data_IF_276145013897
#
_entry.id   IF_276145013897
#
_cell.length_a   1.000
_cell.length_b   1.000
_cell.length_c   1.000
_cell.angle_alpha   90.00
_cell.angle_beta   90.00
_cell.angle_gamma   90.00
#
_symmetry.space_group_name_H-M   'P 1'
#
loop_
_entity.id
_entity.type
_entity.pdbx_description
1 polymer ?
#
# COMPACT_ATOMS: atom_id res chain seq x y z
N UNK A 1 10.84 -25.19 -1.81
CA UNK A 1 9.92 -25.52 -2.69
C UNK A 1 8.51 -24.51 -2.30
N UNK A 2 8.02 -25.12 -1.53
CA UNK A 2 6.71 -24.19 -1.05
C UNK A 2 7.19 -23.08 -0.06
N UNK A 3 8.02 -22.77 0.42
CA UNK A 3 8.08 -21.26 0.89
C UNK A 3 8.22 -20.32 -0.34
N UNK A 4 8.51 -20.93 -1.34
CA UNK A 4 8.86 -19.56 -2.78
C UNK A 4 7.28 -19.62 -3.18
N UNK A 5 6.68 -20.63 -3.29
CA UNK A 5 5.31 -20.43 -3.47
C UNK A 5 3.99 -19.88 -2.85
N UNK A 6 4.51 -19.89 -1.66
CA UNK A 6 4.10 -18.89 -0.84
C UNK A 6 4.56 -17.32 -1.09
N UNK A 7 5.57 -17.26 -0.95
CA UNK A 7 6.24 -15.94 -0.90
C UNK A 7 5.74 -15.17 -2.24
N UNK A 8 5.15 -16.21 -3.52
CA UNK A 8 4.82 -15.09 -4.55
C UNK A 8 3.34 -14.85 -4.90
N UNK A 9 2.43 -16.07 -3.76
CA UNK A 9 1.14 -15.57 -3.33
C UNK A 9 1.46 -14.37 -2.52
N UNK A 10 1.60 -14.39 -1.71
CA UNK A 10 1.60 -13.39 -0.31
C UNK A 10 2.11 -12.09 -1.02
N UNK A 11 3.15 -11.90 -2.29
CA UNK A 11 3.29 -10.45 -3.05
C UNK A 11 2.48 -9.67 -3.49
N UNK A 12 1.27 -10.74 -4.22
CA UNK A 12 -0.41 -10.39 -4.93
C UNK A 12 -1.03 -9.60 -3.87
N UNK A 13 -0.97 -10.34 -3.24
CA UNK A 13 -1.86 -9.82 -1.74
C UNK A 13 -1.25 -8.32 -1.12
N UNK A 14 0.02 -8.26 -1.23
CA UNK A 14 0.24 -7.01 -0.69
C UNK A 14 0.33 -5.95 -1.62
N UNK A 15 0.07 -6.02 -2.67
CA UNK A 15 0.68 -4.52 -3.79
C UNK A 15 -1.25 -4.56 -3.95
N UNK A 16 -2.16 -5.69 -3.89
CA UNK A 16 -3.66 -5.37 -3.99
C UNK A 16 -3.85 -4.54 -2.40
N UNK A 17 -3.38 -4.80 -1.44
CA UNK A 17 -3.73 -4.21 -0.03
C UNK A 17 -2.83 -2.81 0.06
N UNK A 18 -1.76 -2.24 -1.26
CA UNK A 18 -1.25 -1.39 -1.18
C UNK A 18 -2.28 -0.38 -1.58
N UNK A 19 -2.94 -0.63 -2.85
CA UNK A 19 -4.15 -0.15 -3.50
C UNK A 19 -5.31 0.13 -2.47
N UNK A 20 -5.57 -0.91 -2.36
CA UNK A 20 -6.90 -0.26 -1.19
C UNK A 20 -6.47 0.62 -0.62
N UNK A 21 -5.26 0.50 0.24
CA UNK A 21 -4.92 1.83 1.21
C UNK A 21 -4.86 3.29 0.90
N UNK A 22 -4.42 2.95 -0.74
CA UNK A 22 -3.93 4.36 -1.39
C UNK A 22 -5.17 5.07 -1.99
N UNK A 23 -6.29 4.04 -2.16
CA UNK A 23 -7.51 4.71 -2.21
C UNK A 23 -8.49 5.03 -1.04
N UNK A 24 -8.24 4.34 0.10
CA UNK A 24 -8.59 5.21 1.60
C UNK A 24 -8.16 6.18 1.42
N UNK A 25 -7.07 6.86 1.39
CA UNK A 25 -6.45 7.78 1.50
C UNK A 25 -6.44 8.92 0.93
N UNK A 26 -6.84 8.51 -0.39
CA UNK A 26 -7.18 9.30 -1.42
C UNK A 26 -9.11 9.88 -1.10
N UNK A 27 -9.64 8.55 -0.76
CA UNK A 27 -11.11 8.93 -0.46
C UNK A 27 -11.33 9.55 1.18
N UNK A 28 -10.26 9.96 1.44
CA UNK A 28 -10.11 10.62 3.17
C UNK A 28 -10.62 9.48 4.12
N UNK A 29 -10.67 8.60 4.11
CA UNK A 29 -11.00 7.49 5.08
C UNK A 29 -10.13 6.90 5.96
N UNK A 30 -8.84 6.38 5.33
CA UNK A 30 -7.69 6.61 6.21
C UNK A 30 -6.51 7.67 6.16
N UNK A 31 -6.01 7.72 7.13
CA UNK A 31 -4.46 8.75 6.95
C UNK A 31 -3.35 7.87 6.45
N UNK A 32 -2.36 8.12 5.89
CA UNK A 32 -0.70 7.87 5.76
C UNK A 32 -0.77 7.18 6.88
N UNK A 33 -0.71 7.44 8.62
CA UNK A 33 0.11 7.01 9.37
C UNK A 33 -0.97 5.90 10.10
N UNK A 34 -1.41 5.41 9.19
CA UNK A 34 -2.37 4.31 9.79
C UNK A 34 -1.92 3.12 8.85
N UNK A 35 -1.30 3.20 7.17
CA UNK A 35 -1.03 2.45 6.81
C UNK A 35 0.43 1.18 7.66
N UNK A 36 0.21 0.06 7.49
CA UNK A 36 0.83 -0.49 8.17
C UNK A 36 2.17 -0.38 7.47
N UNK A 37 3.20 -0.40 8.65
CA UNK A 37 4.62 -0.45 8.05
C UNK A 37 5.29 -1.56 6.77
N UNK A 38 4.69 -2.66 7.26
CA UNK A 38 5.60 -3.80 5.67
C UNK A 38 4.65 -3.11 4.74
N UNK A 39 3.22 -2.36 4.49
CA UNK A 39 2.71 -1.90 2.73
C UNK A 39 3.40 -0.34 2.93
N UNK A 40 4.04 0.35 4.01
CA UNK A 40 3.76 1.65 3.80
C UNK A 40 4.39 2.34 2.48
N UNK A 41 5.80 1.53 2.12
CA UNK A 41 6.46 2.10 0.76
C UNK A 41 5.89 1.81 -0.39
N UNK A 42 4.72 0.80 -0.08
CA UNK A 42 3.99 0.33 -1.55
C UNK A 42 3.25 1.57 -1.55
N UNK A 43 2.68 1.79 -0.79
CA UNK A 43 0.89 2.70 -0.53
C UNK A 43 1.54 4.39 -0.67
N UNK A 44 3.08 4.34 -0.53
CA UNK A 44 3.85 5.51 -0.71
C UNK A 44 3.88 5.80 -2.57
N UNK A 45 4.40 4.26 -2.97
CA UNK A 45 4.46 4.67 -4.47
C UNK A 45 2.78 5.02 -5.09
N UNK A 46 2.22 3.93 -4.64
CA UNK A 46 0.59 4.27 -5.37
C UNK A 46 0.21 5.33 -5.44
N UNK A 47 -0.07 6.49 -3.89
CA UNK A 47 0.24 7.54 -3.90
C UNK A 47 0.95 8.60 -4.95
N UNK A 48 1.96 8.09 -5.22
CA UNK A 48 3.22 8.94 -6.22
C UNK A 48 2.67 9.13 -7.24
N UNK A 49 2.49 7.37 -8.01
CA UNK A 49 1.66 7.27 -9.37
C UNK A 49 0.74 7.61 -9.66
N UNK A 50 -0.38 8.06 -8.45
CA UNK A 50 -1.58 8.73 -8.61
C UNK A 50 -1.65 9.93 -8.24
N UNK A 51 -0.51 10.76 -8.46
CA UNK A 51 -0.13 12.47 -8.22
C UNK A 51 -0.58 12.81 -6.76
N UNK A 52 -0.83 12.23 -5.67
CA UNK A 52 -1.39 12.55 -4.25
C UNK A 52 -0.73 12.17 -3.70
N UNK A 53 0.75 12.72 -3.46
CA UNK A 53 2.26 12.59 -2.79
C UNK A 53 1.68 13.64 -1.77
N UNK A 54 0.84 14.74 -1.41
CA UNK A 54 0.49 15.77 -0.69
C UNK A 54 -0.26 14.83 0.34
N UNK A 55 -0.59 13.90 0.24
CA UNK A 55 -1.53 13.00 1.09
C UNK A 55 -0.60 12.30 2.32
N UNK A 56 0.72 12.03 2.19
CA UNK A 56 1.74 11.33 2.92
C UNK A 56 1.90 12.30 3.76
N UNK A 57 1.68 11.99 4.83
CA UNK A 57 1.83 12.59 6.00
C UNK A 57 1.96 11.99 7.16
N UNK A 58 3.03 11.96 7.65
CA UNK A 58 3.78 11.46 8.96
C UNK A 58 3.19 11.17 10.59
#
# INVERSE_FOLDING_TARGET
>A
MLRLLLFLLLRKEVDTMAVIYATLIVKGRKTFRQVPDKIKDQVRQVLVDLECEELITE
#
